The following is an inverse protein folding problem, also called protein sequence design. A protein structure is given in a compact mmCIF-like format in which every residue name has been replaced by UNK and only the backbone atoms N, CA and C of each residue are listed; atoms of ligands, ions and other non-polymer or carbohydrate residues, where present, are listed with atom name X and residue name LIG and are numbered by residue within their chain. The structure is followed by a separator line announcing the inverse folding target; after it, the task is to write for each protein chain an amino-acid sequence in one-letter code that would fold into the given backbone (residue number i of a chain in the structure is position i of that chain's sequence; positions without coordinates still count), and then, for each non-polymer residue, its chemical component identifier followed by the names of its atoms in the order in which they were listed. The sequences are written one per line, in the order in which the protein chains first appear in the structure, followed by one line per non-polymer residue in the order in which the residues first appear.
data_IF_096972053418
#
_entry.id   IF_096972053418
#
_cell.length_a   1.000
_cell.length_b   1.000
_cell.length_c   1.000
_cell.angle_alpha   90.00
_cell.angle_beta   90.00
_cell.angle_gamma   90.00
#
_symmetry.space_group_name_H-M   'P 1'
#
loop_
_entity.id
_entity.type
_entity.pdbx_description
1 polymer ?
#
# COMPACT_ATOMS: atom_id res chain seq x y z
N UNK A 1 6.98 14.24 10.11
CA UNK A 1 7.27 15.25 11.67
C UNK A 1 7.81 13.64 12.05
N UNK A 2 9.14 13.92 12.54
CA UNK A 2 9.53 12.93 14.16
C UNK A 2 9.29 13.16 15.27
N UNK A 3 8.41 12.42 15.71
CA UNK A 3 7.72 13.07 17.13
C UNK A 3 9.07 12.02 17.82
N UNK A 4 9.92 12.85 18.32
CA UNK A 4 10.94 12.49 19.27
C UNK A 4 10.68 11.59 20.50
N UNK A 5 10.68 10.61 20.84
CA UNK A 5 10.88 10.02 21.97
C UNK A 5 12.43 9.91 22.56
N UNK A 6 12.10 11.18 23.28
CA UNK A 6 13.22 11.75 24.66
C UNK A 6 13.29 10.06 25.24
N UNK A 7 14.00 9.39 25.27
CA UNK A 7 14.55 8.30 26.02
C UNK A 7 15.51 9.21 27.33
N UNK A 8 15.44 9.63 28.12
CA UNK A 8 15.94 9.72 29.30
C UNK A 8 16.39 8.78 30.10
N UNK A 9 17.41 7.99 29.78
CA UNK A 9 17.74 7.09 30.66
C UNK A 9 18.50 7.24 31.99
N UNK A 10 18.09 7.90 32.73
CA UNK A 10 19.03 8.45 34.00
C UNK A 10 19.88 7.63 34.02
N UNK A 11 20.97 7.72 33.80
CA UNK A 11 22.22 6.43 34.30
C UNK A 11 22.10 6.87 36.08
N UNK A 12 22.11 6.21 36.07
CA UNK A 12 22.09 5.53 38.18
C UNK A 12 23.85 6.20 38.57
N UNK A 13 24.90 6.79 39.32
CA UNK A 13 25.50 6.64 39.29
C UNK A 13 25.79 5.52 40.25
N UNK A 14 27.33 4.64 39.65
CA UNK A 14 27.59 3.67 40.38
C UNK A 14 27.49 3.15 41.58
N UNK A 15 28.40 4.46 42.39
CA UNK A 15 28.43 4.78 43.32
C UNK A 15 26.88 4.69 44.32
N UNK A 16 26.02 5.47 43.76
CA UNK A 16 24.77 5.43 44.65
C UNK A 16 23.70 3.84 44.46
N UNK A 17 24.05 3.22 43.30
CA UNK A 17 23.59 2.35 42.96
C UNK A 17 24.29 1.30 43.92
N UNK A 18 25.51 0.79 43.98
CA UNK A 18 26.11 0.51 44.90
C UNK A 18 25.69 0.47 46.81
N UNK A 19 25.40 1.40 47.22
CA UNK A 19 24.93 1.98 48.24
C UNK A 19 23.50 1.98 48.62
N UNK A 20 23.10 1.47 47.70
CA UNK A 20 21.53 1.52 47.43
C UNK A 20 20.80 0.48 48.30
N UNK A 21 20.03 0.53 49.03
CA UNK A 21 18.91 -0.44 50.04
C UNK A 21 18.58 -1.29 49.01
N UNK A 22 18.61 -2.89 49.71
CA UNK A 22 18.01 -3.79 49.11
C UNK A 22 16.50 -4.28 49.41
N UNK A 23 15.20 -3.99 48.42
CA UNK A 23 14.22 -4.40 48.90
C UNK A 23 13.67 -5.56 47.97
N UNK A 24 12.25 -6.12 48.13
CA UNK A 24 11.83 -7.28 47.88
C UNK A 24 10.67 -6.88 47.06
N UNK A 25 10.72 -7.88 46.01
CA UNK A 25 9.20 -7.64 45.19
C UNK A 25 8.76 -9.18 44.97
N UNK A 26 7.33 -9.23 45.27
CA UNK A 26 6.53 -10.27 45.63
C UNK A 26 5.02 -10.23 44.72
N UNK A 27 4.66 -11.19 44.32
CA UNK A 27 3.12 -11.47 43.92
C UNK A 27 2.35 -11.21 45.10
N UNK A 28 0.54 -11.04 44.31
CA UNK A 28 -0.29 -11.34 46.02
C UNK A 28 -0.31 -12.76 45.84
N UNK A 29 -0.74 -13.76 45.15
CA UNK A 29 -0.72 -15.41 45.04
C UNK A 29 0.29 -15.88 45.24
N UNK A 30 1.84 -15.74 45.40
CA UNK A 30 2.54 -16.45 45.71
C UNK A 30 3.45 -15.50 47.53
N UNK A 31 4.17 -16.25 47.70
CA UNK A 31 4.83 -16.08 49.19
C UNK A 31 6.20 -15.79 48.59
N UNK A 32 6.83 -16.19 47.56
CA UNK A 32 8.00 -15.85 47.05
C UNK A 32 8.58 -14.42 46.52
N UNK A 33 9.26 -13.94 47.18
CA UNK A 33 9.73 -12.44 46.60
C UNK A 33 11.30 -12.32 46.40
N UNK A 34 11.61 -11.65 45.49
CA UNK A 34 12.68 -11.39 44.92
C UNK A 34 13.50 -10.15 44.94
N UNK A 35 14.56 -10.15 45.09
CA UNK A 35 15.61 -8.80 45.46
C UNK A 35 15.96 -8.27 44.89
N UNK A 36 15.93 -6.64 44.11
CA UNK A 36 16.47 -5.83 43.49
C UNK A 36 17.18 -4.57 44.41
N UNK A 37 18.07 -4.01 43.72
CA UNK A 37 18.30 -2.85 44.21
C UNK A 37 17.31 -1.62 43.98
N UNK A 38 16.90 -0.91 45.35
CA UNK A 38 16.01 -0.16 45.55
C UNK A 38 16.26 1.44 44.21
N UNK A 39 17.62 1.79 44.30
CA UNK A 39 17.83 2.97 43.50
C UNK A 39 17.53 2.65 41.58
N UNK A 40 18.08 1.03 40.97
CA UNK A 40 17.71 0.32 40.14
C UNK A 40 16.45 0.18 39.70
N UNK A 41 15.78 -0.27 41.12
CA UNK A 41 13.76 -0.15 40.82
C UNK A 41 13.28 1.27 40.58
N UNK A 42 13.85 2.53 40.68
CA UNK A 42 13.27 3.49 40.85
C UNK A 42 13.82 4.02 39.46
N UNK A 43 14.81 4.00 39.19
CA UNK A 43 15.28 4.59 37.63
C UNK A 43 14.89 4.18 36.82
N UNK A 44 14.36 2.96 36.30
CA UNK A 44 13.94 1.90 35.63
C UNK A 44 12.10 2.16 35.42
N UNK A 45 11.30 2.67 36.44
CA UNK A 45 10.15 3.11 36.45
C UNK A 45 10.20 4.13 36.23
N UNK A 46 9.23 4.73 35.50
CA UNK A 46 9.29 6.26 35.22
C UNK A 46 7.78 6.82 36.12
N UNK A 47 7.87 8.18 36.49
CA UNK A 47 6.71 9.23 36.98
C UNK A 47 6.92 8.71 39.03
N UNK A 48 6.92 9.86 40.09
CA UNK A 48 7.38 9.99 41.22
C UNK A 48 6.48 9.00 41.80
N UNK A 49 6.79 8.09 42.16
CA UNK A 49 7.00 6.96 43.29
C UNK A 49 5.62 6.70 43.60
N UNK A 50 4.30 7.05 43.36
CA UNK A 50 3.02 7.14 43.49
C UNK A 50 2.53 5.30 42.99
N UNK A 51 2.44 5.11 42.16
CA UNK A 51 1.89 3.76 42.14
C UNK A 51 2.84 2.21 42.57
N UNK A 52 3.96 3.13 42.72
CA UNK A 52 4.94 1.74 43.69
C UNK A 52 4.74 1.73 45.21
N UNK A 53 4.46 3.68 45.60
CA UNK A 53 4.80 3.66 46.82
C UNK A 53 3.08 3.34 47.59
N UNK A 54 2.05 3.03 46.84
CA UNK A 54 1.11 2.83 47.38
C UNK A 54 0.84 1.24 47.17
N UNK A 55 1.80 0.50 46.69
CA UNK A 55 2.40 -1.16 47.19
C UNK A 55 2.80 -1.07 47.72
N UNK A 56 3.57 -0.64 48.77
CA UNK A 56 4.11 -0.77 49.86
C UNK A 56 3.19 -1.24 51.15
N UNK A 57 3.10 -2.40 51.42
CA UNK A 57 2.36 -3.17 52.21
C UNK A 57 3.32 -2.84 53.55
N UNK A 58 2.59 -2.61 55.04
CA UNK A 58 3.07 -2.48 56.31
C UNK A 58 4.27 -3.76 56.90
N UNK A 59 4.82 -4.05 56.20
CA UNK A 59 6.30 -5.01 56.16
C UNK A 59 7.32 -4.15 55.42
N UNK A 60 7.75 -3.04 56.48
CA UNK A 60 8.79 -2.65 55.83
C UNK A 60 10.11 -3.54 54.76
N UNK A 61 9.52 -2.80 53.32
CA UNK A 61 10.61 -3.10 51.96
C UNK A 61 10.08 -3.91 51.45
N UNK A 62 8.57 -4.60 51.54
CA UNK A 62 8.18 -5.83 50.43
C UNK A 62 7.45 -4.49 49.24
N UNK A 63 7.38 -4.64 48.11
CA UNK A 63 6.67 -4.56 47.10
C UNK A 63 5.70 -5.39 46.28
N UNK A 64 4.44 -5.15 46.87
CA UNK A 64 3.55 -6.61 46.06
C UNK A 64 2.77 -6.41 44.45
N UNK A 65 3.15 -6.82 44.04
CA UNK A 65 2.30 -6.41 42.52
C UNK A 65 1.06 -7.73 42.34
N UNK A 66 0.34 -6.99 41.78
CA UNK A 66 -1.33 -7.58 41.73
C UNK A 66 -1.09 -8.17 40.22
N UNK A 67 -1.91 -8.86 40.46
CA UNK A 67 -2.35 -9.54 39.05
C UNK A 67 -1.22 -9.91 37.40
N UNK A 68 0.19 -10.38 38.26
CA UNK A 68 1.49 -10.54 37.68
C UNK A 68 1.63 -11.81 38.15
N UNK A 69 2.67 -12.91 37.47
CA UNK A 69 3.44 -13.68 37.97
C UNK A 69 4.77 -13.58 38.43
N UNK A 70 5.05 -14.81 39.10
CA UNK A 70 6.92 -14.37 39.57
C UNK A 70 7.68 -14.58 38.43
N UNK A 71 7.43 -15.41 37.56
CA UNK A 71 8.00 -15.27 36.10
C UNK A 71 7.90 -14.33 35.26
N UNK A 72 7.17 -13.26 35.23
CA UNK A 72 6.63 -11.72 34.61
C UNK A 72 7.78 -10.47 35.85
N UNK A 73 7.41 -10.91 37.11
CA UNK A 73 8.65 -10.36 38.38
C UNK A 73 9.87 -10.54 37.88
N UNK A 74 10.59 -11.96 37.54
CA UNK A 74 11.97 -12.19 37.46
C UNK A 74 12.61 -11.93 35.91
N UNK A 75 11.18 -11.66 35.13
CA UNK A 75 11.97 -11.47 33.63
C UNK A 75 12.05 -9.91 33.71
N UNK A 76 11.50 -9.11 34.51
CA UNK A 76 11.62 -7.57 34.74
C UNK A 76 12.47 -7.16 35.68
N UNK A 77 13.14 -8.21 36.72
CA UNK A 77 14.24 -7.86 37.27
C UNK A 77 15.56 -8.14 36.23
N UNK A 78 15.84 -9.40 35.53
CA UNK A 78 16.31 -9.46 34.46
C UNK A 78 16.89 -8.71 33.76
N UNK A 79 15.49 -7.92 32.87
CA UNK A 79 15.54 -6.77 32.10
C UNK A 79 16.56 -5.56 33.23
N UNK A 80 16.15 -5.64 33.68
CA UNK A 80 16.30 -4.29 34.82
C UNK A 80 18.13 -4.14 34.93
N UNK A 81 18.57 -5.26 34.99
CA UNK A 81 19.87 -5.69 35.53
C UNK A 81 20.79 -5.60 34.09
N UNK A 82 20.20 -6.26 33.01
CA UNK A 82 20.57 -6.46 31.51
C UNK A 82 20.52 -5.58 30.49
N UNK A 83 19.44 -4.94 31.04
CA UNK A 83 18.69 -4.28 29.71
C UNK A 83 17.82 -5.38 28.06
N UNK A 84 18.03 -6.58 29.27
CA UNK A 84 16.97 -7.77 28.68
C UNK A 84 16.49 -8.47 28.87
N UNK A 85 15.48 -9.53 28.54
CA UNK A 85 14.65 -10.37 29.37
C UNK A 85 14.80 -11.98 28.60
N UNK A 86 14.70 -13.17 29.26
CA UNK A 86 14.78 -14.25 28.08
C UNK A 86 13.40 -14.54 27.81
N UNK A 87 13.34 -15.82 27.17
CA UNK A 87 12.20 -16.14 26.71
C UNK A 87 11.34 -17.67 27.41
N UNK A 88 12.59 -18.42 27.77
CA UNK A 88 12.71 -19.57 28.08
C UNK A 88 13.06 -19.33 29.82
N UNK A 89 11.96 -19.08 30.91
CA UNK A 89 13.10 -19.52 32.54
C UNK A 89 13.43 -20.70 32.59
N UNK A 90 14.51 -20.63 32.96
CA UNK A 90 14.83 -22.36 33.37
C UNK A 90 14.34 -22.22 35.21
N UNK A 91 13.88 -22.78 36.02
CA UNK A 91 13.81 -22.87 37.12
C UNK A 91 15.11 -22.52 37.83
N UNK A 92 15.17 -21.44 38.48
CA UNK A 92 16.26 -21.62 39.36
C UNK A 92 16.63 -22.91 40.19
N UNK A 93 17.82 -23.41 40.19
CA UNK A 93 17.97 -24.83 41.48
C UNK A 93 17.87 -23.96 42.58
N UNK A 94 17.18 -24.89 43.58
CA UNK A 94 16.82 -24.32 45.07
C UNK A 94 17.84 -24.79 45.84
N UNK A 95 19.53 -23.83 46.00
CA UNK A 95 19.70 -24.05 46.37
C UNK A 95 20.57 -22.76 47.01
N UNK A 96 20.15 -21.59 47.18
CA UNK A 96 20.65 -20.42 48.13
C UNK A 96 19.17 -19.63 48.66
N UNK A 97 18.08 -20.42 48.84
CA UNK A 97 16.65 -19.81 49.46
C UNK A 97 17.51 -20.43 50.57
N UNK A 98 16.89 -20.16 51.99
CA UNK A 98 16.89 -20.11 53.27
C UNK A 98 14.94 -20.42 53.57
N UNK A 99 14.48 -21.53 52.61
CA UNK A 99 13.33 -22.17 52.48
C UNK A 99 12.76 -22.63 54.13
N UNK A 100 12.03 -21.60 54.80
CA UNK A 100 11.70 -22.38 55.75
C UNK A 100 10.10 -23.09 55.37
N UNK A 101 10.46 -24.01 55.49
CA UNK A 101 9.64 -24.92 54.94
C UNK A 101 8.30 -25.39 55.54
N UNK A 102 6.87 -24.36 54.98
CA UNK A 102 5.81 -25.23 55.56
C UNK A 102 4.81 -25.29 54.66
N UNK A 103 4.17 -26.85 54.49
CA UNK A 103 3.69 -27.28 53.38
C UNK A 103 1.68 -27.43 53.39
N UNK A 104 1.94 -26.77 52.48
CA UNK A 104 0.35 -26.86 51.87
C UNK A 104 0.17 -26.00 50.81
N UNK A 105 -0.55 -25.73 49.88
CA UNK A 105 -1.63 -26.82 49.19
C UNK A 105 -1.29 -26.49 47.66
N UNK A 106 -1.64 -27.40 46.33
CA UNK A 106 -1.89 -27.75 45.71
C UNK A 106 -2.89 -26.59 45.04
N UNK A 107 -2.70 -25.62 44.10
CA UNK A 107 -2.38 -24.88 43.33
C UNK A 107 -1.64 -24.43 41.95
N UNK A 108 -1.81 -24.72 40.77
CA UNK A 108 -2.03 -24.15 39.74
C UNK A 108 -0.63 -23.77 39.07
N UNK A 109 0.69 -23.90 39.86
CA UNK A 109 1.68 -22.97 39.08
C UNK A 109 2.32 -24.60 38.11
N UNK A 110 2.13 -24.28 36.94
CA UNK A 110 3.10 -25.28 36.20
C UNK A 110 2.78 -23.82 34.49
N UNK A 111 3.91 -22.94 35.43
CA UNK A 111 3.95 -22.07 34.41
C UNK A 111 5.41 -22.13 33.48
N UNK A 112 6.16 -23.17 33.72
CA UNK A 112 7.48 -23.62 32.55
C UNK A 112 6.79 -23.74 31.20
N UNK A 113 5.70 -23.31 30.90
CA UNK A 113 5.29 -23.77 29.62
C UNK A 113 4.79 -22.77 28.79
N UNK A 114 4.41 -21.14 28.94
CA UNK A 114 4.17 -20.60 28.40
C UNK A 114 4.80 -19.93 27.28
N UNK A 115 4.12 -19.69 25.92
CA UNK A 115 4.82 -19.67 25.08
C UNK A 115 5.44 -18.34 24.92
N UNK A 116 6.18 -18.14 23.73
CA UNK A 116 7.45 -16.67 23.93
C UNK A 116 6.27 -15.55 23.39
N UNK A 117 5.16 -15.66 22.59
CA UNK A 117 4.07 -14.83 22.40
C UNK A 117 3.33 -13.79 23.61
N UNK A 118 2.99 -14.96 24.36
CA UNK A 118 2.30 -14.58 25.49
C UNK A 118 3.46 -13.89 26.51
N UNK A 119 4.77 -14.69 26.76
CA UNK A 119 5.81 -13.86 27.69
C UNK A 119 5.66 -12.75 27.04
N UNK A 120 5.70 -11.92 26.06
CA UNK A 120 6.39 -10.79 25.63
C UNK A 120 5.14 -9.60 25.75
N UNK A 121 3.40 -10.13 25.30
CA UNK A 121 2.50 -10.04 25.94
C UNK A 121 2.07 -9.50 27.44
N UNK A 122 2.54 -9.92 28.46
CA UNK A 122 2.74 -10.18 29.67
C UNK A 122 3.98 -9.07 30.48
N UNK A 123 4.85 -9.04 29.85
CA UNK A 123 5.48 -7.78 29.87
C UNK A 123 5.23 -6.50 29.24
N UNK A 124 4.62 -6.41 27.97
CA UNK A 124 4.21 -5.36 27.71
C UNK A 124 3.12 -5.11 28.59
N UNK A 125 2.00 -5.79 29.09
CA UNK A 125 0.87 -5.18 30.14
C UNK A 125 1.15 -4.53 31.46
N UNK A 126 2.72 -5.11 32.20
CA UNK A 126 3.04 -5.33 32.96
C UNK A 126 3.81 -3.67 33.20
N UNK A 127 4.71 -4.03 31.77
CA UNK A 127 5.22 -2.28 31.78
C UNK A 127 4.20 -0.91 32.12
N UNK A 128 3.24 -0.92 31.22
CA UNK A 128 1.94 -0.31 31.25
C UNK A 128 1.35 -0.24 32.76
N UNK A 129 0.65 -1.13 33.29
CA UNK A 129 0.21 -1.25 34.40
C UNK A 129 1.47 -0.67 35.84
N UNK A 130 2.43 -0.76 35.35
CA UNK A 130 3.09 -0.29 36.32
C UNK A 130 4.40 1.10 36.37
N UNK A 131 4.06 1.48 34.74
CA UNK A 131 5.26 2.64 34.27
C UNK A 131 5.99 2.21 34.06
N UNK A 132 6.73 1.18 33.47
CA UNK A 132 8.29 0.80 33.33
C UNK A 132 7.89 1.00 31.85
N UNK A 133 8.44 2.56 30.94
CA UNK A 133 8.69 2.20 29.72
C UNK A 133 9.30 1.75 28.52
N UNK A 134 10.16 1.73 29.34
CA UNK A 134 12.01 1.04 28.64
C UNK A 134 11.51 -0.57 28.69
N UNK A 135 10.45 -1.06 29.54
CA UNK A 135 10.40 -2.22 29.61
C UNK A 135 9.00 -2.96 28.34
N UNK A 136 8.61 -1.75 28.58
CA UNK A 136 7.33 -1.54 27.54
C UNK A 136 7.98 -1.33 25.70
N UNK A 137 8.97 -0.68 25.69
CA UNK A 137 9.32 -0.51 24.15
C UNK A 137 10.48 -1.84 23.82
N UNK A 138 11.00 -2.52 25.04
CA UNK A 138 11.69 -3.88 24.11
C UNK A 138 10.51 -5.06 24.25
N UNK A 139 9.61 -4.51 24.90
CA UNK A 139 8.55 -6.11 24.52
C UNK A 139 7.36 -6.12 23.81
N UNK A 140 7.22 -4.63 22.99
CA UNK A 140 7.08 -4.24 21.83
C UNK A 140 7.74 -4.82 20.90
N UNK A 141 8.90 -4.22 20.24
CA UNK A 141 9.62 -5.11 19.76
C UNK A 141 10.08 -6.36 19.57
N UNK A 142 10.22 -7.12 20.56
CA UNK A 142 10.20 -8.02 20.40
C UNK A 142 8.62 -9.23 20.01
N UNK A 143 7.51 -8.83 20.56
CA UNK A 143 6.26 -9.12 20.16
C UNK A 143 6.26 -9.05 18.51
N UNK A 144 6.18 -7.94 18.25
CA UNK A 144 5.96 -7.48 17.16
C UNK A 144 7.14 -8.06 16.01
N UNK A 145 8.16 -8.41 16.17
CA UNK A 145 9.16 -8.63 15.03
C UNK A 145 8.97 -10.90 15.45
N UNK A 146 8.28 -11.11 16.46
CA UNK A 146 8.20 -12.54 16.53
C UNK A 146 6.83 -12.59 15.74
N UNK A 147 5.88 -11.56 15.71
CA UNK A 147 4.48 -11.99 14.65
C UNK A 147 5.02 -11.71 13.42
N UNK A 148 6.05 -10.50 12.83
CA UNK A 148 6.37 -10.66 11.45
C UNK A 148 6.78 -11.83 10.95
N UNK A 149 7.93 -12.30 12.16
CA UNK A 149 8.31 -14.10 11.36
C UNK A 149 7.57 -15.13 11.65
N UNK A 150 6.79 -15.08 12.10
CA UNK A 150 5.09 -15.90 11.60
C UNK A 150 4.44 -15.76 10.71
N UNK A 151 4.51 -14.38 10.24
CA UNK A 151 3.95 -14.15 8.83
C UNK A 151 1.63 -14.56 9.40
N UNK A 152 1.86 -15.14 8.14
CA UNK A 152 0.66 -15.68 8.06
C UNK A 152 0.45 -16.97 8.79
N UNK A 153 0.02 -17.27 10.33
CA UNK A 153 -0.05 -18.46 11.08
C UNK A 153 -0.58 -19.99 10.73
N UNK A 154 -0.15 -20.36 10.12
CA UNK A 154 -0.61 -21.64 9.14
C UNK A 154 -0.53 -22.86 10.55
N UNK A 155 -0.41 -23.42 10.96
CA UNK A 155 0.27 -24.07 12.24
C UNK A 155 -0.89 -23.92 13.14
N UNK A 156 -2.40 -25.20 13.47
CA UNK A 156 -3.39 -24.61 14.69
C UNK A 156 -3.03 -24.28 16.01
N UNK A 157 -1.68 -24.71 16.25
CA UNK A 157 -1.02 -24.07 17.94
C UNK A 157 -0.52 -22.83 17.56
N UNK A 158 -0.09 -22.91 17.06
CA UNK A 158 0.61 -20.92 16.58
C UNK A 158 -0.58 -20.32 16.76
N UNK A 159 -1.75 -20.28 15.88
CA UNK A 159 -3.03 -19.78 15.74
C UNK A 159 -3.62 -19.69 16.77
N UNK A 160 -3.81 -20.67 17.93
CA UNK A 160 -4.51 -20.92 18.82
C UNK A 160 -3.39 -19.72 20.09
N UNK A 161 -2.17 -19.75 19.91
CA UNK A 161 -1.17 -19.03 20.40
C UNK A 161 -1.40 -17.16 20.09
N UNK A 162 -1.79 -16.89 18.81
CA UNK A 162 -1.55 -15.90 18.47
C UNK A 162 -2.77 -15.30 18.70
N UNK A 163 -4.12 -15.99 19.03
CA UNK A 163 -5.66 -15.46 19.61
C UNK A 163 -5.74 -15.30 20.89
N UNK A 164 -4.82 -16.03 21.65
CA UNK A 164 -4.51 -16.22 23.15
C UNK A 164 -3.67 -14.84 23.15
N UNK A 165 -3.08 -14.51 22.89
CA UNK A 165 -2.47 -13.19 22.88
C UNK A 165 -3.08 -12.53 22.60
N UNK A 166 -3.59 -11.91 21.58
CA UNK A 166 -4.42 -10.68 21.10
C UNK A 166 -5.46 -10.25 21.95
N UNK A 167 -5.81 -11.73 22.85
CA UNK A 167 -7.42 -11.94 23.70
C UNK A 167 -6.77 -10.86 24.91
N UNK A 168 -5.44 -11.59 25.25
CA UNK A 168 -4.60 -11.07 26.60
C UNK A 168 -4.38 -9.49 26.33
N UNK A 169 -3.81 -9.03 25.36
CA UNK A 169 -3.66 -7.72 25.17
C UNK A 169 -5.13 -6.82 24.86
N UNK A 170 -5.72 -7.54 24.12
CA UNK A 170 -7.07 -6.50 24.45
C UNK A 170 -7.92 -6.45 25.62
N UNK A 171 -7.83 -7.09 26.41
CA UNK A 171 -8.75 -7.14 28.17
C UNK A 171 -8.06 -6.56 29.00
N UNK A 172 -6.50 -6.05 28.96
CA UNK A 172 -5.72 -5.73 29.77
C UNK A 172 -5.02 -4.26 29.30
N UNK A 173 -5.05 -3.59 28.40
CA UNK A 173 -4.52 -2.30 27.86
C UNK A 173 -6.17 -1.41 27.67
N UNK A 174 -5.59 -0.26 27.26
CA UNK A 174 -6.14 0.95 27.18
C UNK A 174 -6.57 0.98 25.68
N UNK A 175 -7.62 1.25 25.50
CA UNK A 175 -8.14 0.99 24.02
C UNK A 175 -7.35 2.21 22.85
N UNK A 176 -6.45 2.87 23.49
CA UNK A 176 -5.70 3.54 22.73
C UNK A 176 -4.42 3.18 22.51
N UNK A 177 -4.13 2.12 23.06
CA UNK A 177 -2.62 1.34 22.91
C UNK A 177 -1.95 1.35 21.80
N UNK A 178 -1.03 1.84 21.20
CA UNK A 178 -0.19 1.75 20.23
C UNK A 178 -0.54 0.42 19.91
N UNK A 179 -0.48 -0.93 20.57
CA UNK A 179 -0.02 -2.35 20.52
C UNK A 179 -1.15 -2.77 19.92
N UNK A 180 -2.36 -2.29 20.49
CA UNK A 180 -3.87 -2.96 19.84
C UNK A 180 -4.29 -2.43 18.83
N UNK A 181 -4.13 -1.37 18.49
CA UNK A 181 -3.59 -0.67 17.07
C UNK A 181 -2.96 -1.51 16.06
N UNK A 182 -1.51 -1.83 16.61
CA UNK A 182 -0.40 -2.53 15.68
C UNK A 182 -1.46 -4.49 15.34
N UNK A 183 -1.67 -4.91 16.95
CA UNK A 183 -2.54 -6.15 16.98
C UNK A 183 -3.51 -6.40 15.82
N UNK A 184 -4.44 -5.76 16.09
CA UNK A 184 -5.90 -5.30 15.00
C UNK A 184 -5.31 -5.19 13.58
N UNK A 185 -4.51 -4.70 13.38
CA UNK A 185 -3.71 -4.96 11.91
C UNK A 185 -3.42 -6.29 11.52
N UNK A 186 -2.57 -6.18 12.22
CA UNK A 186 -2.26 -7.72 12.06
C UNK A 186 -3.48 -9.35 12.03
N UNK A 187 -4.19 -9.03 12.71
CA UNK A 187 -5.26 -10.15 12.97
C UNK A 187 -6.19 -9.91 11.84
N UNK A 188 -6.50 -8.56 11.36
CA UNK A 188 -6.78 -8.35 10.08
C UNK A 188 -6.19 -8.93 8.82
N UNK A 189 -4.99 -8.79 8.57
CA UNK A 189 -3.66 -9.44 7.85
C UNK A 189 -3.95 -11.11 8.04
N UNK A 190 -4.28 -11.34 8.67
CA UNK A 190 -4.23 -13.07 9.26
C UNK A 190 -5.97 -13.45 9.31
N UNK A 191 -6.66 -12.61 9.05
CA UNK A 191 -8.07 -12.80 9.08
C UNK A 191 -8.71 -14.26 8.58
N UNK A 192 -7.85 -14.73 7.11
CA UNK A 192 -8.33 -16.12 6.41
C UNK A 192 -7.88 -17.18 7.11
N UNK A 193 -6.95 -17.01 8.02
CA UNK A 193 -6.27 -18.12 9.11
C UNK A 193 -6.87 -18.23 10.26
N UNK A 194 -6.80 -17.01 11.25
CA UNK A 194 -7.36 -17.04 12.34
C UNK A 194 -9.10 -17.36 12.67
N UNK A 195 -9.73 -16.75 11.27
CA UNK A 195 -11.45 -17.53 11.48
C UNK A 195 -11.58 -18.56 11.63
N UNK A 196 -10.88 -19.47 10.96
CA UNK A 196 -11.23 -20.80 11.17
C UNK A 196 -11.13 -21.69 11.85
N UNK A 197 -10.54 -20.84 13.60
CA UNK A 197 -10.33 -21.21 14.79
C UNK A 197 -11.81 -20.46 15.51
N UNK A 198 -12.26 -21.78 16.30
CA UNK A 198 -14.04 -20.96 16.84
C UNK A 198 -13.42 -20.28 18.16
N UNK A 199 -12.24 -20.58 19.00
CA UNK A 199 -11.50 -19.54 19.78
C UNK A 199 -11.16 -18.20 19.36
N UNK A 200 -10.86 -17.88 17.87
CA UNK A 200 -10.76 -16.46 17.57
C UNK A 200 -12.49 -15.78 17.54
N UNK A 201 -13.87 -16.82 16.56
CA UNK A 201 -14.71 -16.32 17.14
C UNK A 201 -15.49 -15.59 18.63
N UNK A 202 -15.29 -16.70 19.80
CA UNK A 202 -14.85 -16.05 20.77
C UNK A 202 -15.01 -14.85 21.34
N UNK A 203 -13.42 -14.96 21.19
CA UNK A 203 -12.68 -13.32 20.96
C UNK A 203 -13.46 -12.32 20.75
N UNK A 204 -14.04 -12.19 19.14
CA UNK A 204 -14.54 -11.23 18.79
C UNK A 204 -15.65 -10.91 19.33
N UNK A 205 -16.50 -11.59 19.80
CA UNK A 205 -17.73 -11.56 20.81
C UNK A 205 -17.13 -11.10 22.00
N UNK A 206 -16.85 -11.20 22.56
CA UNK A 206 -15.56 -10.72 24.05
C UNK A 206 -15.23 -9.48 24.09
N UNK A 207 -14.74 -9.39 22.64
CA UNK A 207 -13.56 -8.23 22.37
C UNK A 207 -14.52 -6.88 21.32
N UNK A 208 -15.55 -6.34 21.32
CA UNK A 208 -15.87 -5.49 20.28
C UNK A 208 -15.25 -4.66 19.93
N UNK A 209 -13.79 -4.26 20.15
CA UNK A 209 -12.89 -3.06 19.73
C UNK A 209 -12.23 -3.90 18.63
N UNK A 210 -12.13 -5.22 18.97
CA UNK A 210 -10.93 -5.98 18.26
C UNK A 210 -11.53 -6.49 17.03
N UNK A 211 -13.13 -6.24 17.04
CA UNK A 211 -14.16 -6.67 15.65
C UNK A 211 -14.12 -5.51 14.86
N UNK A 212 -14.09 -4.26 15.39
CA UNK A 212 -14.35 -2.93 15.21
C UNK A 212 -12.71 -2.54 14.28
N UNK A 213 -11.46 -2.70 15.15
CA UNK A 213 -10.44 -2.69 14.19
C UNK A 213 -10.44 -3.22 12.88
N UNK A 214 -10.89 -4.49 12.97
CA UNK A 214 -11.29 -5.48 11.47
C UNK A 214 -11.56 -5.42 10.56
N UNK A 215 -12.80 -4.27 10.96
CA UNK A 215 -13.72 -3.85 9.82
C UNK A 215 -12.99 -2.35 9.36
N UNK A 216 -12.29 -1.86 10.20
CA UNK A 216 -12.01 -0.48 9.44
C UNK A 216 -10.89 -0.72 8.96
N UNK A 217 -10.05 -2.28 9.12
CA UNK A 217 -9.17 -1.98 8.30
C UNK A 217 -9.78 -3.01 6.41
N UNK A 218 -10.33 -3.03 6.71
CA UNK A 218 -11.26 -4.14 5.41
C UNK A 218 -11.87 -2.99 4.93
N UNK A 219 -12.16 -1.98 5.41
CA UNK A 219 -12.58 -0.91 4.87
C UNK A 219 -11.76 0.22 4.20
N UNK A 220 -10.76 0.57 4.66
CA UNK A 220 -9.58 0.74 4.58
C UNK A 220 -8.81 0.20 3.07
N UNK A 221 -8.33 -1.48 2.85
CA UNK A 221 -7.98 -2.29 1.85
C UNK A 221 -9.32 -1.48 0.88
N UNK A 222 -10.25 -2.27 1.20
CA UNK A 222 -11.20 -1.99 0.06
C UNK A 222 -11.74 -0.53 -0.81
N UNK A 223 -11.48 0.47 -0.16
CA UNK A 223 -10.94 1.76 -0.60
C UNK A 223 -10.32 2.18 -1.73
N UNK A 224 -8.98 1.68 -1.06
CA UNK A 224 -7.48 1.62 -1.58
C UNK A 224 -7.56 0.94 -2.97
N UNK A 225 -7.99 -0.17 -2.59
CA UNK A 225 -7.73 -1.20 -4.19
C UNK A 225 -9.05 -0.52 -5.23
N UNK A 226 -10.31 0.42 -4.10
CA UNK A 226 -11.28 0.49 -5.74
C UNK A 226 -10.72 1.63 -6.14
N UNK A 227 -10.04 2.81 -5.47
CA UNK A 227 -9.23 3.92 -5.66
C UNK A 227 -8.31 3.61 -7.15
N UNK A 228 -7.55 2.49 -6.85
CA UNK A 228 -6.52 2.08 -7.72
C UNK A 228 -7.31 1.46 -8.98
N UNK A 229 -7.84 0.85 -8.88
CA UNK A 229 -9.38 0.28 -10.05
C UNK A 229 -9.88 1.78 -10.86
N UNK A 230 -10.09 2.59 -10.48
CA UNK A 230 -10.48 3.57 -10.92
C UNK A 230 -9.58 4.78 -11.75
N UNK A 231 -8.55 5.01 -10.69
CA UNK A 231 -7.31 5.73 -11.49
C UNK A 231 -6.69 4.15 -12.99
N UNK A 232 -6.93 3.24 -12.47
CA UNK A 232 -6.31 2.44 -13.68
C UNK A 232 -7.86 2.73 -14.68
N UNK A 233 -8.76 2.54 -14.30
CA UNK A 233 -10.09 2.66 -15.64
C UNK A 233 -10.34 4.27 -16.18
N UNK A 234 -9.77 5.24 -15.74
CA UNK A 234 -9.46 6.44 -15.96
C UNK A 234 -8.37 6.51 -16.87
N UNK A 235 -6.97 6.32 -16.72
CA UNK A 235 -6.03 6.26 -17.21
C UNK A 235 -6.49 5.57 -18.87
N UNK A 236 -6.94 3.95 -18.45
CA UNK A 236 -7.57 3.53 -19.72
C UNK A 236 -8.31 4.58 -20.80
N UNK A 237 -9.20 4.89 -19.83
CA UNK A 237 -10.48 5.86 -20.77
C UNK A 237 -9.74 6.79 -21.39
N UNK A 238 -9.01 7.60 -20.40
CA UNK A 238 -7.91 9.00 -21.43
C UNK A 238 -7.27 8.37 -22.50
N UNK A 239 -6.72 7.02 -22.53
CA UNK A 239 -5.70 6.72 -23.53
C UNK A 239 -6.60 6.08 -25.08
N UNK A 240 -7.51 5.80 -24.48
CA UNK A 240 -8.54 5.05 -25.75
C UNK A 240 -9.57 5.90 -26.37
N UNK A 241 -10.16 6.85 -25.81
CA UNK A 241 -10.52 7.68 -26.01
C UNK A 241 -9.83 9.29 -26.88
N UNK A 242 -8.81 9.98 -25.93
CA UNK A 242 -8.16 10.94 -26.84
C UNK A 242 -7.39 10.57 -28.42
N UNK A 243 -6.57 9.52 -27.79
CA UNK A 243 -5.75 9.11 -29.18
C UNK A 243 -6.36 8.43 -30.06
N UNK A 244 -7.01 7.97 -30.08
CA UNK A 244 -8.11 7.01 -31.49
C UNK A 244 -9.24 8.09 -31.78
N UNK A 245 -9.65 8.86 -31.46
CA UNK A 245 -10.47 9.95 -31.82
C UNK A 245 -9.88 10.96 -32.63
N UNK A 246 -8.32 11.09 -31.96
CA UNK A 246 -7.77 12.17 -33.33
C UNK A 246 -7.30 12.05 -34.14
N UNK A 247 -6.36 10.55 -34.30
CA UNK A 247 -6.15 9.96 -35.47
C UNK A 247 -6.97 9.67 -36.19
N UNK A 248 -8.44 9.20 -36.24
CA UNK A 248 -9.66 8.98 -37.02
C UNK A 248 -9.77 10.15 -37.47
N UNK A 249 -10.15 10.92 -36.75
CA UNK A 249 -10.26 12.76 -37.35
C UNK A 249 -9.55 12.93 -38.53
N UNK A 250 -7.95 12.75 -38.08
CA UNK A 250 -7.10 12.87 -38.67
C UNK A 250 -7.23 12.49 -40.45
N UNK A 251 -7.17 11.06 -40.21
CA UNK A 251 -7.42 10.38 -41.08
C UNK A 251 -8.51 10.70 -42.32
N UNK A 252 -9.46 10.82 -42.02
CA UNK A 252 -10.77 11.60 -42.18
C UNK A 252 -10.70 12.77 -43.36
N UNK A 253 -9.89 13.58 -42.52
CA UNK A 253 -9.55 14.91 -43.00
C UNK A 253 -8.39 14.94 -44.33
N UNK A 254 -7.11 13.69 -43.92
CA UNK A 254 -6.39 13.55 -44.97
C UNK A 254 -7.09 12.62 -46.30
N UNK A 255 -8.05 12.08 -46.36
CA UNK A 255 -9.04 11.43 -47.55
C UNK A 255 -9.55 12.30 -47.68
N UNK A 256 -10.29 13.55 -47.65
CA UNK A 256 -11.33 14.43 -48.42
C UNK A 256 -10.37 15.27 -48.45
N UNK A 257 -8.73 15.94 -47.97
CA UNK A 257 -7.69 16.65 -48.80
C UNK A 257 -7.85 15.74 -50.50
N UNK A 258 -7.41 14.66 -50.22
CA UNK A 258 -7.10 14.00 -51.50
C UNK A 258 -8.17 13.95 -52.46
N UNK A 259 -9.25 13.61 -51.98
CA UNK A 259 -11.17 14.21 -52.89
C UNK A 259 -10.65 15.21 -53.67
N UNK A 260 -10.36 16.32 -52.62
CA UNK A 260 -10.26 17.61 -53.00
C UNK A 260 -9.15 17.69 -54.22
N UNK A 261 -8.08 17.09 -54.03
CA UNK A 261 -7.01 17.25 -54.87
C UNK A 261 -7.53 16.42 -56.59
N UNK A 262 -8.02 14.96 -56.16
CA UNK A 262 -8.69 14.57 -57.50
C UNK A 262 -9.38 15.62 -58.37
N UNK A 263 -10.33 15.90 -57.48
CA UNK A 263 -11.36 16.98 -57.95
C UNK A 263 -10.49 18.04 -58.85
N UNK A 264 -9.95 18.79 -58.01
CA UNK A 264 -9.19 19.76 -58.81
C UNK A 264 -8.36 18.93 -60.61
N UNK A 265 -7.68 18.03 -60.60
CA UNK A 265 -7.02 17.65 -61.33
C UNK A 265 -7.96 17.15 -62.73
N UNK A 266 -9.08 16.68 -62.29
CA UNK A 266 -10.25 16.21 -62.92
C UNK A 266 -10.75 17.76 -64.05
N UNK A 267 -10.63 18.56 -62.77
CA UNK A 267 -11.39 19.68 -63.85
C UNK A 267 -10.19 20.61 -64.70
N UNK A 268 -8.92 19.98 -64.57
CA UNK A 268 -7.83 20.69 -65.22
C UNK A 268 -7.50 19.80 -66.25
N UNK A 269 -7.96 18.59 -66.34
CA UNK A 269 -8.11 17.93 -67.68
C UNK A 269 -9.17 17.97 -68.31
N UNK A 270 -10.45 18.30 -67.83
CA UNK A 270 -11.50 18.93 -68.82
C UNK A 270 -11.30 20.48 -69.34
N UNK A 271 -10.23 21.23 -68.45
CA UNK A 271 -10.09 22.51 -69.30
C UNK A 271 -9.14 22.22 -70.11
N UNK A 272 -8.00 21.49 -70.37
CA UNK A 272 -7.71 21.32 -71.65
C UNK A 272 -7.97 20.58 -72.38
N UNK A 273 -9.21 19.74 -72.62
CA UNK A 273 -9.99 18.95 -73.06
C UNK A 273 -10.69 20.11 -73.84
N UNK A 274 -11.34 21.10 -73.46
CA UNK A 274 -11.69 22.32 -74.13
C UNK A 274 -11.24 23.23 -74.90
N UNK A 275 -9.56 23.38 -74.60
CA UNK A 275 -8.72 24.26 -75.08
C UNK A 275 -8.50 23.49 -76.40
N UNK A 276 -7.75 22.47 -76.54
CA UNK A 276 -7.91 21.24 -77.38
C UNK A 276 -9.34 21.33 -78.70
N UNK A 277 -10.75 21.35 -78.21
CA UNK A 277 -11.45 21.20 -79.11
C UNK A 277 -11.68 22.33 -79.91
N UNK A 278 -11.58 23.56 -79.08
CA UNK A 278 -11.32 25.08 -79.30
C UNK A 278 -10.47 25.42 -80.49
N UNK A 279 -8.99 24.65 -80.25
CA UNK A 279 -8.14 24.93 -81.54
C UNK A 279 -8.38 24.12 -82.75
N UNK A 280 -8.97 22.63 -82.60
CA UNK A 280 -9.44 22.00 -83.41
C UNK A 280 -10.96 22.77 -84.76
N UNK A 281 -11.23 23.73 -83.40
CA UNK A 281 -12.32 24.43 -84.33
C UNK A 281 -11.62 25.80 -85.03
N UNK A 282 -10.89 26.34 -84.59
CA UNK A 282 -9.87 27.29 -85.17
C UNK A 282 -9.19 26.63 -86.47
N UNK A 283 -8.39 25.73 -86.36
CA UNK A 283 -8.15 24.80 -87.94
C UNK A 283 -8.74 24.50 -89.32
N UNK A 284 -10.42 24.16 -88.54
CA UNK A 284 -11.39 23.45 -89.34
C UNK A 284 -11.88 25.02 -90.05
N UNK A 285 -11.54 26.25 -89.56
CA UNK A 285 -11.92 27.28 -90.02
C UNK A 285 -11.28 27.88 -90.97
N UNK A 286 -9.97 27.89 -90.97
CA UNK A 286 -8.70 27.69 -91.31
C UNK A 286 -8.62 27.45 -92.72
N UNK A 287 -9.32 26.10 -92.84
CA UNK A 287 -9.44 25.00 -93.66
C UNK A 287 -10.68 25.30 -95.20
N UNK A 288 -11.54 26.02 -94.10
CA UNK A 288 -12.84 26.73 -95.15
C UNK A 288 -12.68 27.98 -95.81
N UNK A 289 -11.46 28.95 -95.02
CA UNK A 289 -11.18 29.80 -95.43
C UNK A 289 -10.20 29.48 -96.75
N UNK A 290 -9.63 28.66 -96.49
CA UNK A 290 -8.67 28.58 -97.62
C UNK A 290 -9.37 27.74 -99.01
N UNK A 291 -10.25 27.23 -98.57
CA UNK A 291 -11.18 26.69 -99.63
C UNK A 291 -11.92 27.27 -100.23
N UNK A 292 -12.35 28.05 -99.71
CA UNK A 292 -13.08 29.58 -100.60
C UNK A 292 -12.13 30.32 -100.89
N UNK A 293 -11.00 30.13 -101.11
CA UNK A 293 -9.91 31.30 -101.98
C UNK A 293 -9.59 30.03 -102.76
N UNK A 294 -9.42 28.73 -102.91
CA UNK A 294 -9.24 28.01 -104.27
C UNK A 294 -10.76 28.12 -105.20
N UNK A 295 -11.77 28.00 -104.45
CA UNK A 295 -13.34 28.53 -104.87
C UNK A 295 -13.03 29.99 -106.03
N UNK A 296 -12.29 31.41 -105.37
CA UNK A 296 -12.35 32.54 -105.87
C UNK A 296 -11.97 32.76 -107.29
N UNK A 297 -10.24 31.38 -106.83
CA UNK A 297 -9.39 31.54 -108.06
C UNK A 297 -10.16 30.81 -109.07
N UNK A 298 -10.37 30.09 -108.83
CA UNK A 298 -11.35 28.93 -110.14
C UNK A 298 -12.39 29.37 -110.49
N UNK A 299 -13.17 30.76 -109.74
CA UNK A 299 -14.20 31.71 -110.30
C UNK A 299 -13.44 32.76 -111.13
N UNK A 300 -12.44 33.28 -110.76
CA UNK A 300 -11.31 34.72 -111.59
C UNK A 300 -10.74 33.49 -112.93
N UNK A 301 -10.45 32.59 -113.20
CA UNK A 301 -9.81 32.12 -114.27
C UNK A 301 -10.87 31.56 -115.39
N UNK A 302 -12.51 31.48 -114.90
CA UNK A 302 -13.39 31.01 -115.69
C UNK A 302 -13.27 32.18 -117.00
N UNK A 303 -13.68 33.51 -117.08
CA UNK A 303 -13.60 34.58 -118.04
C UNK A 303 -12.29 33.89 -119.40
N UNK A 304 -11.04 33.44 -118.37
CA UNK A 304 -10.49 33.28 -119.69
C UNK A 304 -10.67 31.56 -119.71
N UNK A 305 -11.21 30.95 -119.54
CA UNK A 305 -11.28 29.49 -119.71
C UNK A 305 -12.61 29.72 -120.81
N UNK A 306 -13.31 30.76 -120.60
CA UNK A 306 -14.31 30.90 -121.85
C UNK A 306 -13.89 31.88 -123.07
N UNK A 307 -12.70 32.24 -123.15
CA UNK A 307 -12.07 33.05 -124.27
C UNK A 307 -11.30 32.17 -124.64
N UNK A 308 -10.91 31.21 -124.47
CA UNK A 308 -10.14 29.92 -124.91
C UNK A 308 -10.97 28.55 -125.85
N UNK A 309 -12.38 28.53 -125.11
CA UNK A 309 -12.95 28.10 -125.63
C UNK A 309 -13.69 28.69 -126.84
N UNK A 310 -14.21 29.96 -126.69
CA UNK A 310 -14.55 30.45 -128.04
C UNK A 310 -13.37 30.77 -129.04
N UNK A 311 -12.32 31.09 -128.57
CA UNK A 311 -11.45 30.83 -130.02
C UNK A 311 -10.82 29.69 -130.66
N UNK A 312 -10.67 28.47 -129.68
CA UNK A 312 -11.25 27.19 -130.34
C UNK A 312 -12.07 26.54 -130.91
N UNK A 313 -13.38 27.07 -131.05
CA UNK A 313 -14.79 27.45 -131.69
C UNK A 313 -14.42 27.99 -132.83
N UNK A 314 -14.11 29.21 -133.11
CA UNK A 314 -13.04 30.01 -134.25
C UNK A 314 -12.43 29.42 -134.84
N UNK A 315 -11.29 29.06 -134.47
CA UNK A 315 -10.46 28.02 -135.36
C UNK A 315 -10.82 26.64 -135.75
N UNK A 316 -11.81 26.04 -135.44
CA UNK A 316 -12.72 24.84 -135.94
C UNK A 316 -14.07 25.54 -136.86
N UNK A 317 -14.11 27.09 -137.13
CA UNK A 317 -15.09 27.49 -138.15
C UNK A 317 -14.21 27.73 -139.41
N UNK A 318 -13.13 27.69 -139.58
CA UNK A 318 -12.19 28.57 -140.81
C UNK A 318 -11.63 26.96 -141.08
#
# INVERSE_FOLDING_TARGET
MASGFLLIQSEIPYSEFLSSDIVELGTKNSERTFKIHKALLEAKSNEPYGRLEYIKEGKENIYQFHDTSDNTLLRFIEWAYRGDYPEKMDEPSLASANVTKVSSSDDGDTTTGKDPLSCHMEMYIFAHVYGVPGLGAKAYERLTDRLKTIDKPQDGKVKLQVISMIGLGFRNLYEHDKLLGWLGNYASFCLSELRTVPEFQKLLEEVPSLSLANLQDSAANLQQDSAANLQDSAANLQQDSAANLQQDSAAVLQDSAAVLQDSAAVLQDSAAVLQDSAAILQDSAAVLYFSAGVLQDLANLQPWLLKLKSGLQALASY
#
